data_IF_436891737079
#
_entry.id   IF_436891737079
#
_cell.length_a   1.000
_cell.length_b   1.000
_cell.length_c   1.000
_cell.angle_alpha   90.00
_cell.angle_beta   90.00
_cell.angle_gamma   90.00
#
_symmetry.space_group_name_H-M   'P 1'
#
loop_
_entity.id
_entity.type
_entity.pdbx_description
1 polymer ?
#
# COMPACT_ATOMS: atom_id res chain seq x y z
N UNK A 1 -22.30 -8.97 -5.17
CA UNK A 1 -21.32 -8.60 -4.55
C UNK A 1 -20.38 -8.41 -6.05
N UNK A 2 -19.55 -7.30 -6.54
CA UNK A 2 -19.47 -7.32 -7.54
C UNK A 2 -17.60 -6.80 -7.44
N UNK A 3 -16.71 -7.73 -8.04
CA UNK A 3 -15.13 -7.60 -7.84
C UNK A 3 -14.05 -6.85 -8.68
N UNK A 4 -14.22 -6.06 -9.09
CA UNK A 4 -13.42 -5.09 -9.97
C UNK A 4 -11.71 -5.36 -9.97
N UNK A 5 -11.16 -5.89 -10.76
CA UNK A 5 -9.43 -5.73 -10.62
C UNK A 5 -8.73 -5.25 -11.75
N UNK A 6 -7.85 -4.37 -11.64
CA UNK A 6 -7.37 -3.53 -12.93
C UNK A 6 -5.89 -3.80 -12.21
N UNK A 7 -5.16 -3.38 -13.86
CA UNK A 7 -3.83 -2.92 -13.91
C UNK A 7 -3.72 -1.51 -14.64
N UNK A 8 -3.20 -0.52 -14.05
CA UNK A 8 -2.99 0.63 -15.00
C UNK A 8 -1.49 0.65 -15.62
N UNK A 9 -1.96 -0.21 -17.06
CA UNK A 9 -0.98 -0.51 -17.87
C UNK A 9 -1.26 -0.08 -19.54
N UNK A 10 -0.55 0.62 -19.87
CA UNK A 10 -0.96 0.55 -21.76
C UNK A 10 -0.40 -0.61 -22.55
N UNK A 11 0.28 -1.19 -22.07
CA UNK A 11 1.25 -2.00 -22.52
C UNK A 11 0.33 -3.62 -22.51
N UNK A 12 -0.50 -3.53 -21.69
CA UNK A 12 -1.51 -4.79 -20.76
C UNK A 12 -2.99 -4.63 -21.18
N UNK A 13 -3.15 -5.58 -22.72
CA UNK A 13 -4.45 -5.56 -22.90
C UNK A 13 -5.47 -6.54 -22.33
N UNK A 14 -6.49 -6.05 -21.70
CA UNK A 14 -7.63 -6.47 -20.83
C UNK A 14 -7.24 -6.40 -19.55
N UNK A 15 -6.51 -5.62 -19.13
CA UNK A 15 -5.90 -5.38 -17.99
C UNK A 15 -7.17 -4.92 -16.63
N UNK A 16 -8.25 -5.40 -17.34
CA UNK A 16 -9.71 -5.05 -16.33
C UNK A 16 -10.99 -6.33 -15.84
N UNK A 17 -10.51 -6.90 -15.59
CA UNK A 17 -11.58 -8.06 -14.78
C UNK A 17 -12.24 -7.65 -14.36
N UNK A 18 -14.01 -8.10 -14.01
CA UNK A 18 -15.15 -8.25 -13.35
C UNK A 18 -15.75 -9.08 -12.77
N UNK A 19 -15.97 -9.60 -12.05
CA UNK A 19 -16.49 -10.78 -11.24
C UNK A 19 -17.65 -10.46 -10.55
N UNK A 20 -18.85 -11.05 -10.57
CA UNK A 20 -19.99 -10.96 -9.88
C UNK A 20 -19.88 -12.13 -8.86
N UNK A 21 -21.04 -12.20 -7.48
CA UNK A 21 -21.06 -12.44 -6.71
C UNK A 21 -22.52 -12.62 -6.60
N UNK A 22 -23.32 -13.79 -6.35
CA UNK A 22 -25.12 -13.61 -6.33
C UNK A 22 -25.28 -13.01 -4.63
N UNK A 23 -24.53 -13.89 -3.38
CA UNK A 23 -24.36 -13.82 -2.04
C UNK A 23 -23.70 -12.13 -1.68
N UNK A 24 -24.82 -10.98 -1.54
CA UNK A 24 -24.19 -9.65 -1.07
C UNK A 24 -23.46 -10.03 0.45
N UNK A 25 -22.80 -8.57 1.03
CA UNK A 25 -22.36 -9.10 2.57
C UNK A 25 -23.53 -8.55 3.04
N UNK A 26 -23.77 -8.89 4.95
CA UNK A 26 -24.65 -8.57 5.54
C UNK A 26 -24.74 -7.30 5.80
N UNK A 27 -26.47 -7.05 5.15
CA UNK A 27 -27.16 -5.62 5.72
C UNK A 27 -26.84 -4.58 4.74
N UNK A 28 -26.59 -5.07 3.35
CA UNK A 28 -26.78 -4.55 2.17
C UNK A 28 -27.30 -5.19 1.09
N UNK A 29 -27.95 -4.70 0.50
CA UNK A 29 -28.21 -5.13 -0.71
C UNK A 29 -27.49 -5.40 -2.28
N UNK A 30 -26.37 -4.14 -2.00
CA UNK A 30 -25.47 -4.32 -2.98
C UNK A 30 -24.14 -4.39 -2.70
N UNK A 31 -22.94 -4.29 -3.00
CA UNK A 31 -21.47 -3.97 -2.48
C UNK A 31 -20.67 -3.94 -3.66
N UNK A 32 -19.97 -3.45 -4.05
CA UNK A 32 -18.69 -3.38 -5.47
C UNK A 32 -17.62 -3.21 -4.44
N UNK A 33 -16.08 -4.11 -4.73
CA UNK A 33 -14.98 -3.98 -4.23
C UNK A 33 -14.02 -3.32 -5.35
N UNK A 34 -13.25 -2.83 -5.43
CA UNK A 34 -11.78 -2.57 -6.43
C UNK A 34 -10.65 -2.50 -5.91
N UNK A 35 -9.84 -3.50 -6.88
CA UNK A 35 -8.58 -4.00 -6.78
C UNK A 35 -7.79 -3.22 -7.67
N UNK A 36 -7.32 -2.45 -7.50
CA UNK A 36 -6.22 -1.14 -8.16
C UNK A 36 -4.80 -1.53 -8.11
N UNK A 37 -3.95 -2.16 -9.15
CA UNK A 37 -2.41 -2.44 -9.09
C UNK A 37 -1.87 -0.96 -10.15
N UNK A 38 -1.50 0.34 -9.52
CA UNK A 38 -1.34 1.22 -9.85
C UNK A 38 -0.08 1.65 -9.65
N UNK A 39 0.61 2.21 -10.32
CA UNK A 39 1.94 3.33 -10.12
C UNK A 39 1.74 4.39 -8.81
N UNK A 40 0.61 4.38 -8.95
CA UNK A 40 0.14 6.04 -8.29
C UNK A 40 0.28 5.29 -6.61
N UNK A 41 0.14 4.30 -6.44
CA UNK A 41 1.13 3.84 -5.21
C UNK A 41 1.97 4.28 -4.29
N UNK A 42 2.89 4.73 -5.15
CA UNK A 42 4.00 5.15 -5.18
C UNK A 42 4.11 6.42 -3.77
N UNK A 43 3.17 7.14 -3.96
CA UNK A 43 3.07 8.48 -3.61
C UNK A 43 2.53 8.27 -2.40
N UNK A 44 1.80 7.00 -1.75
CA UNK A 44 1.33 6.83 -0.07
C UNK A 44 2.91 6.70 0.28
N UNK A 45 4.06 5.53 -0.28
CA UNK A 45 4.94 5.36 0.11
C UNK A 45 6.02 6.63 -0.06
N UNK A 46 6.19 7.53 -0.59
CA UNK A 46 6.91 8.80 -0.95
C UNK A 46 6.06 9.54 0.66
N UNK A 47 5.30 9.19 1.24
CA UNK A 47 5.17 10.64 2.22
C UNK A 47 5.27 9.34 3.17
N UNK A 48 5.53 8.17 3.35
CA UNK A 48 5.99 7.60 4.83
C UNK A 48 7.51 7.47 4.60
N UNK A 49 8.14 7.18 3.61
CA UNK A 49 9.92 7.48 3.31
C UNK A 49 9.80 9.01 3.87
N UNK A 50 9.09 10.57 3.58
CA UNK A 50 9.83 11.30 3.77
C UNK A 50 9.23 11.47 5.23
N UNK A 51 8.38 11.27 6.42
CA UNK A 51 8.30 11.27 7.48
C UNK A 51 9.22 10.63 7.71
N UNK A 52 9.51 9.26 7.84
CA UNK A 52 10.73 8.51 8.28
C UNK A 52 11.99 9.03 8.25
N UNK A 53 12.18 9.94 6.92
CA UNK A 53 13.34 10.52 6.73
C UNK A 53 13.83 11.39 7.70
N UNK A 54 12.31 12.83 8.43
CA UNK A 54 12.52 13.60 8.71
C UNK A 54 12.90 13.18 10.31
N UNK A 55 12.16 12.06 10.11
CA UNK A 55 12.12 11.44 11.90
C UNK A 55 13.72 10.99 12.23
N UNK A 56 14.04 10.01 11.70
CA UNK A 56 15.52 9.12 10.89
C UNK A 56 16.60 10.45 11.85
N UNK A 57 16.35 10.89 10.63
CA UNK A 57 17.24 12.66 10.66
C UNK A 57 17.62 13.17 12.16
N UNK A 58 16.43 13.31 13.10
CA UNK A 58 16.57 13.93 14.29
C UNK A 58 17.30 12.97 15.62
N UNK A 59 17.14 11.44 14.95
CA UNK A 59 17.18 10.25 15.73
C UNK A 59 16.21 10.15 16.43
N UNK A 60 15.31 10.28 16.37
CA UNK A 60 13.77 10.39 17.14
C UNK A 60 13.13 8.88 17.33
N UNK A 61 12.91 8.74 18.66
CA UNK A 61 12.32 6.93 19.04
C UNK A 61 13.53 6.13 18.55
N UNK A 62 14.80 6.50 17.98
CA UNK A 62 16.11 5.65 17.24
C UNK A 62 16.56 4.42 18.50
N UNK A 63 16.55 4.66 19.81
CA UNK A 63 16.90 3.85 21.03
C UNK A 63 15.98 2.63 20.91
N UNK A 64 14.91 2.55 20.75
CA UNK A 64 13.68 1.71 21.00
C UNK A 64 14.29 0.78 20.09
N UNK A 65 14.60 1.12 18.70
CA UNK A 65 14.97 0.45 17.83
C UNK A 65 16.65 -0.43 17.93
N UNK A 66 17.73 0.45 18.49
CA UNK A 66 18.96 0.11 19.18
C UNK A 66 18.77 -0.71 20.09
N UNK A 67 17.91 -0.32 20.97
CA UNK A 67 18.01 -1.35 22.30
C UNK A 67 17.67 -3.17 21.96
N UNK A 68 17.03 -3.11 20.74
CA UNK A 68 16.67 -4.53 20.71
C UNK A 68 17.75 -5.19 19.22
N UNK A 69 18.90 -4.64 19.19
CA UNK A 69 20.04 -5.14 18.63
C UNK A 69 19.87 -4.55 17.02
N UNK A 70 19.26 -3.51 16.54
CA UNK A 70 18.72 -3.30 15.60
C UNK A 70 20.18 -1.69 15.03
N UNK A 71 20.74 -1.98 13.82
CA UNK A 71 21.75 -1.31 13.65
C UNK A 71 21.75 -0.02 13.03
N UNK A 72 21.66 1.17 13.09
CA UNK A 72 21.64 2.46 12.45
C UNK A 72 22.17 2.41 10.72
N UNK A 73 23.36 1.52 10.63
CA UNK A 73 23.67 2.00 9.09
C UNK A 73 22.41 0.74 8.13
N UNK A 74 22.14 -0.55 8.57
CA UNK A 74 21.23 -0.60 7.74
C UNK A 74 19.73 -0.18 7.78
N UNK A 75 19.27 0.58 8.72
CA UNK A 75 18.35 1.43 8.69
C UNK A 75 18.46 2.42 7.52
N UNK A 76 19.40 3.07 7.49
CA UNK A 76 20.01 4.58 6.45
C UNK A 76 19.98 4.46 4.83
N UNK A 77 19.93 2.44 4.75
CA UNK A 77 20.22 2.27 3.49
C UNK A 77 19.16 1.92 2.90
N UNK A 78 18.21 2.57 3.26
CA UNK A 78 16.22 2.98 2.40
C UNK A 78 15.86 4.30 2.36
#
# INVERSE_FOLDING_TARGET
MDIQIIVKSLWIPNNVKSTVCDIPPTGLKMASTFIGNSTSIQEMFRRVSEQFTAMFRRKAFLHWYTGEGMDEMYTSNY
#
